data_IF_121513645814
#
_entry.id   IF_121513645814
#
_cell.length_a   1.000
_cell.length_b   1.000
_cell.length_c   1.000
_cell.angle_alpha   90.00
_cell.angle_beta   90.00
_cell.angle_gamma   90.00
#
_symmetry.space_group_name_H-M   'P 1'
#
loop_
_entity.id
_entity.type
_entity.pdbx_description
1 polymer ?
#
# COMPACT_ATOMS: atom_id res chain seq x y z
N UNK A 1 -10.85 -19.82 -6.43
CA UNK A 1 -11.91 -18.87 -5.81
C UNK A 1 -12.43 -18.00 -6.60
N UNK A 2 -11.39 -17.01 -6.88
CA UNK A 2 -11.54 -16.00 -7.92
C UNK A 2 -12.53 -16.09 -8.91
N UNK A 3 -12.39 -17.13 -10.48
CA UNK A 3 -13.20 -17.04 -11.05
C UNK A 3 -14.21 -17.76 -10.59
N UNK A 4 -15.19 -18.28 -9.60
CA UNK A 4 -16.40 -18.57 -9.12
C UNK A 4 -16.79 -16.86 -8.57
N UNK A 5 -15.71 -16.52 -7.97
CA UNK A 5 -16.90 -15.25 -7.47
C UNK A 5 -16.83 -13.53 -8.70
N UNK A 6 -15.89 -13.61 -9.55
CA UNK A 6 -15.94 -13.03 -10.60
C UNK A 6 -17.39 -13.21 -11.40
N UNK A 7 -17.49 -14.75 -11.47
CA UNK A 7 -19.19 -14.99 -12.12
C UNK A 7 -20.07 -14.40 -11.80
N UNK A 8 -19.77 -15.01 -10.24
CA UNK A 8 -20.97 -14.31 -9.18
C UNK A 8 -21.32 -12.88 -9.40
N UNK A 9 -20.38 -12.16 -9.35
CA UNK A 9 -20.35 -10.48 -9.42
C UNK A 9 -20.70 -9.86 -10.05
N UNK A 10 -20.01 -10.54 -11.59
CA UNK A 10 -20.82 -10.45 -13.16
C UNK A 10 -22.40 -10.48 -13.58
N UNK A 11 -22.79 -11.83 -13.02
CA UNK A 11 -24.21 -12.19 -12.86
C UNK A 11 -25.36 -11.19 -11.98
N UNK A 12 -24.60 -10.88 -11.17
CA UNK A 12 -25.58 -10.13 -9.53
C UNK A 12 -25.39 -9.07 -10.29
N UNK A 13 -24.38 -8.23 -10.99
CA UNK A 13 -24.54 -6.69 -10.78
C UNK A 13 -24.98 -6.54 -12.61
N UNK A 14 -24.74 -7.19 -13.26
CA UNK A 14 -24.66 -7.27 -15.14
C UNK A 14 -23.94 -6.47 -15.67
N UNK A 15 -22.72 -6.72 -15.10
CA UNK A 15 -21.35 -6.09 -15.46
C UNK A 15 -20.17 -7.09 -15.99
N UNK A 16 -18.84 -6.08 -16.39
CA UNK A 16 -17.88 -7.52 -16.80
C UNK A 16 -17.00 -7.16 -15.70
N UNK A 17 -16.72 -7.61 -14.85
CA UNK A 17 -15.41 -7.57 -13.71
C UNK A 17 -14.33 -7.71 -14.10
N UNK A 18 -13.17 -6.48 -13.80
CA UNK A 18 -11.91 -6.97 -13.96
C UNK A 18 -10.93 -7.22 -12.99
N UNK A 19 -10.54 -8.33 -13.44
CA UNK A 19 -9.24 -8.77 -12.09
C UNK A 19 -8.12 -7.97 -12.28
N UNK A 20 -7.41 -7.64 -11.36
CA UNK A 20 -6.22 -6.87 -11.03
C UNK A 20 -5.58 -8.14 -10.70
N UNK A 21 -4.68 -8.24 -12.15
CA UNK A 21 -3.06 -8.84 -12.27
C UNK A 21 -1.96 -8.34 -12.98
N UNK A 22 -0.96 -9.12 -12.62
CA UNK A 22 0.45 -7.85 -13.73
C UNK A 22 0.25 -8.15 -15.16
N UNK A 23 -0.70 -9.36 -15.61
CA UNK A 23 -0.80 -9.60 -16.73
C UNK A 23 -1.95 -8.69 -17.49
N UNK A 24 -2.89 -7.90 -17.06
CA UNK A 24 -3.37 -7.18 -17.76
C UNK A 24 -2.81 -5.38 -18.16
N UNK A 25 -3.50 -4.77 -18.97
CA UNK A 25 -2.46 -3.46 -18.99
C UNK A 25 -2.92 -2.77 -18.03
N UNK A 26 -1.88 -2.11 -17.08
CA UNK A 26 -1.50 -1.62 -15.80
C UNK A 26 -1.21 0.01 -16.00
N UNK A 27 -0.52 0.49 -17.09
CA UNK A 27 0.18 1.67 -17.24
C UNK A 27 1.39 1.85 -16.65
N UNK A 28 1.58 0.84 -15.71
CA UNK A 28 2.80 0.61 -15.24
C UNK A 28 3.21 -0.42 -15.55
N UNK A 29 5.22 -0.51 -15.74
CA UNK A 29 5.28 -1.63 -15.98
C UNK A 29 5.89 -2.27 -14.70
N UNK A 30 5.87 -3.49 -13.98
CA UNK A 30 6.10 -4.24 -13.06
C UNK A 30 7.30 -4.99 -13.34
N UNK A 31 8.40 -4.04 -12.72
CA UNK A 31 10.06 -4.69 -12.77
C UNK A 31 10.39 -5.94 -11.67
N UNK A 32 9.24 -6.49 -10.71
CA UNK A 32 9.81 -7.72 -9.82
C UNK A 32 10.25 -8.72 -10.86
N UNK A 33 10.84 -9.80 -10.17
CA UNK A 33 11.71 -11.19 -10.39
C UNK A 33 10.15 -11.68 -10.57
N UNK A 34 9.50 -11.93 -9.72
CA UNK A 34 7.77 -12.65 -10.21
C UNK A 34 7.19 -11.82 -10.19
N UNK A 35 6.31 -11.37 -11.60
CA UNK A 35 5.39 -9.79 -10.96
C UNK A 35 3.93 -10.21 -10.98
N UNK A 36 3.90 -12.10 -11.14
CA UNK A 36 2.31 -12.63 -11.07
C UNK A 36 2.37 -12.47 -9.32
N UNK A 37 3.15 -12.91 -8.65
CA UNK A 37 3.49 -12.43 -7.18
C UNK A 37 3.37 -11.54 -6.36
N UNK A 38 2.55 -10.55 -7.38
CA UNK A 38 2.52 -9.11 -6.42
C UNK A 38 0.87 -8.75 -6.51
N UNK A 39 0.46 -8.45 -5.02
CA UNK A 39 -0.50 -8.28 -4.68
C UNK A 39 -1.51 -7.27 -5.59
N UNK A 40 -2.71 -7.28 -5.43
CA UNK A 40 -3.58 -6.42 -6.51
C UNK A 40 -3.72 -5.10 -5.70
N UNK A 41 -3.83 -5.29 -5.13
CA UNK A 41 -3.85 -4.03 -4.02
C UNK A 41 -2.12 -2.79 -4.32
N UNK A 42 -1.10 -3.76 -4.22
CA UNK A 42 0.17 -3.14 -4.44
C UNK A 42 0.28 -2.69 -6.26
N UNK A 43 -0.67 -3.07 -6.80
CA UNK A 43 -0.30 -3.07 -8.09
C UNK A 43 -1.18 -1.47 -8.46
N UNK A 44 -2.19 -1.82 -7.80
CA UNK A 44 -3.45 -0.41 -7.76
C UNK A 44 -2.72 0.82 -6.78
N UNK A 45 -1.93 0.35 -5.91
CA UNK A 45 -1.36 1.39 -5.67
C UNK A 45 -0.21 2.51 -6.04
N UNK A 46 0.45 1.09 -6.92
CA UNK A 46 1.73 1.88 -8.04
C UNK A 46 1.43 2.33 -9.37
N UNK A 47 -0.11 2.25 -9.95
CA UNK A 47 -0.99 3.14 -10.48
C UNK A 47 -1.36 3.85 -10.11
N UNK A 48 -1.93 4.30 -9.40
CA UNK A 48 -2.27 5.51 -8.82
C UNK A 48 -1.50 6.30 -8.75
N UNK A 49 0.14 5.57 -7.86
CA UNK A 49 1.14 6.40 -7.38
C UNK A 49 1.62 7.04 -8.87
N UNK A 50 2.03 6.45 -10.35
CA UNK A 50 2.24 6.90 -11.27
C UNK A 50 1.48 7.80 -12.49
N UNK A 51 0.06 7.23 -11.86
CA UNK A 51 -0.89 8.65 -12.61
C UNK A 51 -0.69 10.16 -11.84
N UNK A 52 -1.02 10.23 -10.53
CA UNK A 52 -1.16 11.43 -9.84
C UNK A 52 -0.17 11.88 -9.32
N UNK A 53 1.16 11.81 -9.52
CA UNK A 53 2.63 12.15 -9.19
C UNK A 53 3.77 11.97 -9.99
N UNK A 54 4.05 13.28 -9.95
CA UNK A 54 5.76 13.41 -10.62
C UNK A 54 6.66 12.73 -10.35
N UNK A 55 7.45 12.21 -11.07
CA UNK A 55 9.27 11.65 -10.37
C UNK A 55 8.87 10.37 -9.77
N UNK A 56 9.94 9.85 -8.60
CA UNK A 56 10.14 8.90 -7.90
C UNK A 56 8.45 9.16 -6.93
N UNK A 57 8.63 7.84 -6.38
CA UNK A 57 7.05 7.83 -5.93
C UNK A 57 7.31 6.44 -4.75
N UNK A 58 7.32 6.93 -3.80
CA UNK A 58 7.21 5.81 -2.13
C UNK A 58 5.97 5.79 -1.69
N UNK A 59 4.83 4.62 -1.79
CA UNK A 59 3.52 4.78 -1.22
C UNK A 59 4.15 3.88 -0.46
N UNK A 60 3.35 4.24 1.06
CA UNK A 60 3.70 3.76 2.20
C UNK A 60 1.34 3.37 2.79
N UNK A 61 1.82 1.94 2.60
CA UNK A 61 -0.16 1.64 2.81
C UNK A 61 0.10 0.78 4.46
N UNK A 62 -0.27 1.49 5.21
CA UNK A 62 -0.98 1.35 6.51
C UNK A 62 -1.86 0.15 6.74
N UNK A 63 -2.09 -1.02 6.28
CA UNK A 63 -2.99 -1.62 6.51
C UNK A 63 -3.06 -2.97 6.92
N UNK A 64 -2.96 -4.12 6.71
CA UNK A 64 -2.57 -5.20 8.01
C UNK A 64 -1.34 -5.79 7.78
N UNK A 65 -0.85 -5.26 6.41
CA UNK A 65 0.47 -5.43 6.31
C UNK A 65 1.14 -3.45 6.54
N UNK A 66 1.89 -3.21 7.16
CA UNK A 66 2.83 -1.82 6.19
C UNK A 66 3.61 -2.05 5.09
N UNK A 67 3.19 -1.89 4.23
CA UNK A 67 3.89 -2.07 2.58
C UNK A 67 4.01 -0.61 2.47
N UNK A 68 5.88 -0.78 1.47
CA UNK A 68 6.27 0.41 0.64
C UNK A 68 6.23 -0.39 -0.56
N UNK A 69 5.44 0.50 -1.70
CA UNK A 69 5.51 0.51 -3.12
C UNK A 69 6.29 1.34 -3.70
N UNK A 70 7.31 0.77 -4.06
CA UNK A 70 8.77 1.77 -4.65
C UNK A 70 8.16 1.84 -6.37
N UNK A 71 8.08 3.27 -6.83
CA UNK A 71 7.93 3.43 -8.58
C UNK A 71 9.11 4.53 -8.52
N UNK A 72 9.77 4.89 -9.74
CA UNK A 72 10.61 5.30 -10.23
C UNK A 72 10.04 5.99 -10.76
N UNK A 73 10.89 7.38 -11.73
CA UNK A 73 10.70 8.27 -12.39
C UNK A 73 10.07 7.96 -14.01
N UNK A 74 10.59 6.44 -14.52
CA UNK A 74 10.37 6.03 -15.69
C UNK A 74 8.69 5.39 -15.49
N UNK A 75 7.80 5.37 -14.24
CA UNK A 75 6.61 4.48 -13.98
C UNK A 75 6.87 3.23 -14.16
N UNK A 76 8.30 2.63 -13.30
CA UNK A 76 8.41 1.61 -13.36
C UNK A 76 7.81 1.15 -11.79
N UNK A 77 7.22 -0.20 -11.71
CA UNK A 77 7.16 -0.17 -9.91
C UNK A 77 8.58 -1.56 -9.67
N UNK A 78 9.14 -1.24 -9.03
CA UNK A 78 10.64 -1.67 -8.92
C UNK A 78 9.96 -2.75 -7.41
N UNK A 79 9.17 -3.08 -7.15
CA UNK A 79 8.52 -3.87 -5.60
C UNK A 79 8.68 -3.39 -4.19
N UNK A 80 9.11 -3.74 -3.54
CA UNK A 80 9.02 -2.50 -2.20
C UNK A 80 9.09 -3.43 -0.66
N UNK A 81 8.72 -3.08 0.07
CA UNK A 81 9.01 -3.87 1.76
C UNK A 81 7.72 -3.68 2.00
N UNK A 82 7.33 -5.24 2.83
CA UNK A 82 6.57 -5.75 3.25
C UNK A 82 6.61 -6.32 5.00
N UNK A 83 6.00 -5.33 6.01
CA UNK A 83 6.46 -5.38 7.40
C UNK A 83 4.79 -5.94 7.61
N UNK A 84 4.71 -6.37 9.25
CA UNK A 84 3.73 -6.30 9.82
C UNK A 84 3.12 -5.40 9.78
N UNK A 85 2.00 -4.97 9.92
CA UNK A 85 1.22 -3.70 10.30
C UNK A 85 0.64 -3.94 11.89
N UNK A 86 0.69 -2.30 12.04
CA UNK A 86 0.24 -1.96 13.83
C UNK A 86 -0.52 -3.51 14.44
N UNK A 87 -2.04 -3.22 13.97
CA UNK A 87 -2.91 -4.31 14.28
C UNK A 87 -2.22 -5.86 14.34
N UNK A 88 -1.64 -6.17 13.60
CA UNK A 88 -0.81 -7.21 13.62
C UNK A 88 0.42 -7.20 14.60
N UNK A 89 1.22 -6.95 14.68
CA UNK A 89 2.37 -6.17 15.42
C UNK A 89 1.63 -6.41 17.38
N UNK A 90 0.75 -5.45 16.91
CA UNK A 90 -0.34 -5.80 18.36
C UNK A 90 -0.75 -7.46 19.27
N UNK A 91 -1.65 -7.80 17.86
CA UNK A 91 -2.00 -9.21 17.91
C UNK A 91 -0.86 -10.09 17.97
N UNK A 92 0.42 -10.24 17.15
CA UNK A 92 1.41 -10.85 17.80
C UNK A 92 1.80 -11.11 19.05
N UNK A 93 2.12 -9.67 19.84
CA UNK A 93 2.65 -9.47 21.04
C UNK A 93 1.44 -10.04 21.91
N UNK A 94 0.43 -10.16 21.75
CA UNK A 94 -0.64 -10.68 22.41
C UNK A 94 -0.91 -11.85 22.64
N UNK A 95 -0.89 -12.59 21.65
CA UNK A 95 -0.72 -14.25 21.54
C UNK A 95 0.11 -15.04 21.42
N UNK A 96 1.64 -14.14 21.31
CA UNK A 96 2.91 -14.95 22.15
C UNK A 96 3.30 -14.84 23.60
N UNK A 97 2.66 -13.71 24.10
CA UNK A 97 3.17 -13.97 25.85
C UNK A 97 1.08 -14.44 26.53
N UNK A 98 1.44 -15.01 27.59
CA UNK A 98 0.46 -14.85 28.66
C UNK A 98 -0.23 -14.26 29.43
N UNK A 99 0.62 -13.08 29.36
CA UNK A 99 0.82 -11.80 30.13
C UNK A 99 0.67 -10.29 29.77
N UNK A 100 0.91 -10.78 28.56
CA UNK A 100 0.55 -9.18 27.62
C UNK A 100 -1.07 -8.35 28.00
N UNK A 101 -1.85 -7.69 27.99
CA UNK A 101 -3.51 -6.91 28.08
C UNK A 101 -3.36 -6.66 26.27
N UNK A 102 -4.90 -7.41 26.54
CA UNK A 102 -5.47 -6.79 25.30
C UNK A 102 -5.08 -5.20 25.21
N UNK A 103 -4.48 -4.18 24.08
CA UNK A 103 -4.03 -2.80 24.00
C UNK A 103 -5.13 -2.70 22.78
N UNK A 104 -5.63 -1.43 23.24
CA UNK A 104 -6.26 -0.83 21.78
C UNK A 104 -5.36 -0.10 21.36
N UNK A 105 -4.99 0.27 19.81
CA UNK A 105 -4.40 1.28 19.36
C UNK A 105 -4.94 2.52 19.77
N UNK A 106 -3.11 3.36 20.47
CA UNK A 106 -3.57 4.70 20.29
C UNK A 106 -2.09 5.66 20.12
N UNK A 107 -2.62 6.84 20.88
CA UNK A 107 -1.15 7.75 20.65
C UNK A 107 -0.14 7.26 21.60
N UNK A 108 0.86 6.78 21.93
CA UNK A 108 2.22 6.89 22.46
C UNK A 108 2.50 8.00 22.94
N UNK A 109 2.34 8.25 24.24
CA UNK A 109 2.50 9.86 24.76
C UNK A 109 4.25 9.59 24.88
N UNK A 110 4.78 9.15 25.27
CA UNK A 110 6.73 8.81 25.81
C UNK A 110 7.22 7.66 24.91
N UNK A 111 9.02 8.03 24.75
CA UNK A 111 9.41 7.27 24.13
C UNK A 111 9.48 6.20 24.92
N UNK A 112 9.86 6.27 26.57
CA UNK A 112 9.99 5.62 27.69
C UNK A 112 8.44 5.16 28.48
N UNK A 113 7.97 4.21 27.71
CA UNK A 113 6.97 3.42 28.67
C UNK A 113 7.03 3.08 29.99
N UNK A 114 6.31 3.46 30.88
CA UNK A 114 6.20 4.05 32.85
C UNK A 114 5.87 2.40 32.90
N UNK A 115 4.84 2.31 32.00
CA UNK A 115 3.73 0.34 32.11
C UNK A 115 4.08 -0.27 30.91
N UNK A 116 3.33 -1.65 31.30
CA UNK A 116 3.12 -2.38 30.06
C UNK A 116 3.00 -1.90 28.65
N UNK A 117 2.05 -1.29 29.11
CA UNK A 117 0.68 -0.80 28.09
C UNK A 117 1.71 0.54 27.41
N UNK A 118 2.46 1.50 27.71
CA UNK A 118 2.83 2.57 27.01
C UNK A 118 3.97 2.14 26.50
N UNK A 119 4.97 0.91 27.47
CA UNK A 119 6.24 0.05 26.74
C UNK A 119 5.99 -0.41 25.17
N UNK A 120 4.45 -1.29 25.23
CA UNK A 120 3.97 -1.85 24.04
C UNK A 120 3.45 -0.94 22.94
N UNK A 121 2.88 0.22 23.21
CA UNK A 121 2.14 1.41 22.54
C UNK A 121 3.57 2.32 21.93
N UNK A 122 4.80 2.63 22.88
CA UNK A 122 6.08 2.91 22.16
C UNK A 122 6.59 2.05 21.07
N UNK A 123 6.77 0.79 21.23
CA UNK A 123 7.40 -0.09 20.22
C UNK A 123 6.69 0.00 19.18
N UNK A 124 5.55 -0.48 18.89
CA UNK A 124 4.68 -0.31 17.56
C UNK A 124 4.76 0.69 17.09
N UNK A 125 3.99 1.43 17.75
CA UNK A 125 3.72 3.38 17.25
C UNK A 125 4.74 4.05 16.73
N UNK A 126 5.64 3.73 17.63
CA UNK A 126 7.08 4.97 17.29
C UNK A 126 7.98 4.20 16.76
N UNK A 127 7.81 3.12 16.63
CA UNK A 127 9.27 1.93 16.03
C UNK A 127 8.61 1.76 14.64
N UNK A 128 6.83 2.05 14.39
CA UNK A 128 6.71 1.86 12.94
C UNK A 128 7.26 3.12 12.44
N UNK A 129 7.31 3.94 12.94
CA UNK A 129 7.35 5.42 12.63
C UNK A 129 9.10 5.74 11.96
N UNK A 130 9.51 5.18 13.16
CA UNK A 130 11.25 4.88 12.80
C UNK A 130 11.70 3.45 12.29
N UNK A 131 10.76 3.28 11.43
CA UNK A 131 10.80 1.86 10.81
C UNK A 131 10.94 2.40 9.08
N UNK A 132 9.25 3.42 9.48
CA UNK A 132 9.49 4.06 7.93
C UNK A 132 10.00 4.88 7.82
N UNK A 133 11.04 6.43 8.54
CA UNK A 133 11.80 7.28 8.32
C UNK A 133 12.95 6.12 7.75
N UNK A 134 13.87 5.11 8.27
CA UNK A 134 14.72 4.20 8.27
C UNK A 134 14.31 3.62 6.32
N UNK A 135 13.53 2.86 6.26
CA UNK A 135 13.11 2.56 4.84
C UNK A 135 12.96 3.62 4.17
N UNK A 136 11.81 4.46 4.35
CA UNK A 136 12.33 5.55 3.19
C UNK A 136 13.63 6.04 2.51
N UNK A 137 14.75 6.35 3.66
CA UNK A 137 16.07 6.83 3.49
C UNK A 137 16.58 5.85 2.70
N UNK A 138 16.50 4.67 2.91
CA UNK A 138 17.67 3.72 2.56
C UNK A 138 16.60 3.11 1.21
N UNK A 139 15.31 2.92 0.50
CA UNK A 139 15.02 3.19 -0.61
C UNK A 139 15.50 4.26 -1.80
N UNK A 140 15.06 5.46 -1.02
CA UNK A 140 15.75 6.56 -1.81
C UNK A 140 17.24 6.77 -2.13
N UNK A 141 18.19 6.07 -1.05
CA UNK A 141 19.82 6.09 -1.54
C UNK A 141 19.84 4.48 -2.57
N UNK A 142 18.93 3.82 -2.72
CA UNK A 142 18.97 2.51 -4.30
C UNK A 142 18.05 3.10 -4.97
N UNK A 143 17.67 3.71 -4.85
CA UNK A 143 16.56 4.71 -6.08
C UNK A 143 17.78 5.99 -6.84
N UNK A 144 18.86 6.19 -5.92
CA UNK A 144 19.22 7.42 -6.16
C UNK A 144 19.00 8.64 -6.64
N UNK A 145 17.53 8.95 -6.22
CA UNK A 145 16.81 10.07 -6.45
C UNK A 145 15.96 9.91 -5.39
N UNK A 146 15.39 11.11 -5.11
CA UNK A 146 14.35 11.66 -3.78
C UNK A 146 12.81 11.27 -5.12
N UNK A 147 12.21 10.10 -3.89
CA UNK A 147 11.00 10.27 -4.01
C UNK A 147 10.02 10.92 -3.10
N UNK A 148 8.57 11.21 -3.96
CA UNK A 148 7.57 12.00 -3.12
C UNK A 148 6.86 10.62 -2.87
N UNK A 149 6.69 11.17 -1.22
CA UNK A 149 6.41 10.08 0.16
C UNK A 149 4.40 10.15 0.55
N UNK A 150 3.74 8.96 -0.19
CA UNK A 150 2.42 8.99 -0.46
C UNK A 150 2.04 8.39 0.69
N UNK A 151 1.09 8.53 1.67
CA UNK A 151 0.90 7.80 2.49
C UNK A 151 -0.76 7.38 2.27
N UNK A 152 -1.38 6.14 2.58
CA UNK A 152 -2.65 5.21 2.68
C UNK A 152 -2.66 4.37 3.39
N UNK A 153 -3.88 3.91 3.89
CA UNK A 153 -4.26 3.44 4.88
C UNK A 153 -4.69 3.60 6.22
N UNK A 154 -5.30 3.08 7.22
CA UNK A 154 -6.33 3.55 8.06
C UNK A 154 -5.44 4.26 9.33
N UNK A 155 -3.97 3.71 9.48
CA UNK A 155 -3.20 4.43 10.34
C UNK A 155 -2.04 5.81 10.36
N UNK A 156 -2.29 5.77 8.67
CA UNK A 156 -1.11 6.69 8.31
C UNK A 156 -1.34 8.52 8.98
N UNK A 157 -2.85 8.56 9.68
CA UNK A 157 -2.81 9.74 10.60
C UNK A 157 -2.30 9.50 12.15
N UNK A 158 -2.27 8.73 12.43
CA UNK A 158 -1.81 7.91 13.71
C UNK A 158 -0.03 8.00 13.51
N UNK A 159 0.98 7.58 12.65
CA UNK A 159 1.93 7.57 12.20
C UNK A 159 2.67 8.56 11.80
N UNK A 160 1.94 9.33 11.18
CA UNK A 160 2.33 11.24 11.00
C UNK A 160 2.71 12.21 12.16
N UNK A 161 2.37 11.72 13.54
CA UNK A 161 2.81 12.47 14.51
C UNK A 161 3.99 12.29 14.95
N UNK A 162 4.60 10.81 14.69
CA UNK A 162 6.23 10.62 14.92
C UNK A 162 6.91 10.49 14.30
N UNK A 163 6.72 11.26 12.83
CA UNK A 163 7.48 11.75 12.12
C UNK A 163 8.39 12.70 11.94
N UNK A 164 9.65 12.75 11.83
CA UNK A 164 10.32 14.01 11.76
C UNK A 164 10.30 14.49 9.86
N UNK A 165 10.35 13.55 9.04
CA UNK A 165 10.21 14.23 7.63
C UNK A 165 8.53 13.93 7.51
N UNK A 166 7.45 14.68 7.21
CA UNK A 166 6.01 14.48 7.45
C UNK A 166 6.03 13.79 5.99
N UNK A 167 4.78 13.02 5.84
CA UNK A 167 4.44 12.54 4.45
C UNK A 167 3.85 13.61 3.56
N UNK A 168 4.53 13.70 2.77
CA UNK A 168 4.29 14.60 1.27
C UNK A 168 2.61 14.62 0.56
N UNK A 169 2.41 13.47 1.23
CA UNK A 169 0.68 13.50 0.55
C UNK A 169 0.37 12.07 1.50
N UNK A 170 -1.18 12.16 2.09
CA UNK A 170 -2.05 11.17 2.85
C UNK A 170 -3.00 11.13 1.99
N UNK A 171 -3.18 10.08 0.96
CA UNK A 171 -4.41 9.71 0.39
C UNK A 171 -5.13 8.46 0.52
N UNK A 172 -6.13 8.80 1.69
CA UNK A 172 -6.85 7.71 2.31
C UNK A 172 -7.73 6.77 0.87
N UNK A 173 -7.81 7.19 -0.45
CA UNK A 173 -8.47 6.60 -1.20
C UNK A 173 -7.85 5.92 -2.69
N UNK A 174 -6.17 6.22 -2.26
CA UNK A 174 -5.49 5.87 -3.21
C UNK A 174 -5.38 4.68 -4.37
N UNK A 175 -5.55 3.06 -3.45
CA UNK A 175 -5.98 1.97 -4.26
C UNK A 175 -6.70 2.07 -4.65
N UNK A 176 -8.64 2.38 -3.94
CA UNK A 176 -9.74 3.23 -5.42
C UNK A 176 -9.20 3.62 -6.42
N UNK A 177 -8.10 5.03 -6.31
CA UNK A 177 -8.06 5.92 -7.52
C UNK A 177 -7.22 4.40 -8.55
N UNK A 178 -6.48 4.20 -8.42
CA UNK A 178 -5.60 2.98 -9.07
C UNK A 178 -6.24 1.92 -9.71
N UNK A 179 -7.54 1.28 -8.74
CA UNK A 179 -8.36 0.41 -9.33
C UNK A 179 -9.14 1.07 -10.57
N UNK A 180 -9.80 2.56 -10.13
CA UNK A 180 -10.08 3.67 -11.37
C UNK A 180 -9.45 3.49 -12.42
N UNK A 181 -8.54 3.58 -12.47
CA UNK A 181 -7.82 3.82 -13.95
C UNK A 181 -7.54 2.29 -14.31
N UNK A 182 -7.26 1.37 -13.50
CA UNK A 182 -6.82 -0.17 -14.57
C UNK A 182 -8.16 -0.37 -14.79
N UNK A 183 -9.19 0.17 -14.38
CA UNK A 183 -10.77 -0.07 -14.92
C UNK A 183 -10.68 0.35 -16.55
N UNK A 184 -10.56 1.89 -16.23
CA UNK A 184 -10.63 2.49 -17.52
C UNK A 184 -9.95 2.34 -18.75
N UNK A 185 -8.39 1.62 -18.45
CA UNK A 185 -7.73 0.93 -19.72
C UNK A 185 -8.31 -0.10 -20.08
N UNK A 186 -8.73 -1.10 -18.92
CA UNK A 186 -9.25 -2.17 -19.43
C UNK A 186 -10.44 -2.03 -19.89
N UNK A 187 -11.24 -1.13 -19.97
CA UNK A 187 -12.96 -0.99 -20.79
C UNK A 187 -12.74 -0.43 -22.01
N UNK A 188 -11.59 0.80 -21.73
CA UNK A 188 -11.93 1.76 -23.65
C UNK A 188 -11.38 0.54 -24.54
N UNK A 189 -10.56 -0.50 -24.43
CA UNK A 189 -10.11 -1.49 -25.37
C UNK A 189 -11.19 -2.22 -26.03
N UNK A 190 -12.22 -2.14 -25.13
CA UNK A 190 -13.65 -3.18 -25.65
C UNK A 190 -14.37 -1.94 -26.70
N UNK A 191 -14.37 -0.89 -26.38
CA UNK A 191 -14.81 -0.13 -27.43
C UNK A 191 -14.75 0.15 -28.95
N UNK A 192 -12.81 0.09 -29.25
CA UNK A 192 -12.29 0.64 -30.25
C UNK A 192 -12.66 -0.46 -31.62
N UNK A 193 -12.25 -2.10 -30.41
CA UNK A 193 -12.84 -3.17 -31.50
C UNK A 193 -13.90 -3.58 -32.19
N UNK A 194 -14.71 -2.50 -31.24
CA UNK A 194 -16.14 -2.59 -32.65
C UNK A 194 -16.68 -1.55 -33.08
N UNK A 195 -15.46 -0.57 -33.10
CA UNK A 195 -16.00 0.60 -34.29
C UNK A 195 -15.21 -0.04 -35.68
N UNK A 196 -13.95 -1.01 -35.89
CA UNK A 196 -13.64 -1.61 -36.95
C UNK A 196 -13.98 -2.42 -37.90
N UNK A 197 -15.24 -2.69 -37.57
CA UNK A 197 -16.44 -3.91 -38.17
C UNK A 197 -17.24 -3.35 -38.72
N UNK A 198 -17.62 -2.25 -39.53
CA UNK A 198 -18.60 -1.79 -40.21
C UNK A 198 -18.09 -1.16 -41.62
#
# INVERSE_FOLDING_TARGET
LNIKFKRAVDNVFDIKSVFVASDIPLGVKVCTDNPQEVGADRLANAVAASVLYEGAVIVIDFGTATSFDIINSKHEFLGGVIAPGINTQMKCLKNSTSKLPKIDVSISQNAIGHNTTDAILSGVIRGTACMVEGLVAQCEAELGEKATIVATGGYCGLIANYLTRPFDCVNPILTLEGLKHIYKLNTKQTCSEFATTK
#
